data_IF_981950551093
#
_entry.id   IF_981950551093
#
_cell.length_a   1.000
_cell.length_b   1.000
_cell.length_c   1.000
_cell.angle_alpha   90.00
_cell.angle_beta   90.00
_cell.angle_gamma   90.00
#
_symmetry.space_group_name_H-M   'P 1'
#
loop_
_entity.id
_entity.type
_entity.pdbx_description
1 polymer ?
#
# COMPACT_ATOMS: atom_id res chain seq x y z
N UNK A 1 12.02 4.61 7.11
CA UNK A 1 12.39 4.00 5.83
C UNK A 1 12.61 4.71 4.61
N UNK A 2 13.47 3.90 3.84
CA UNK A 2 13.83 4.71 2.63
C UNK A 2 13.01 4.63 1.52
N UNK A 3 12.69 5.74 0.55
CA UNK A 3 11.74 5.45 -0.33
C UNK A 3 11.44 4.47 -1.14
N UNK A 4 12.56 3.65 -1.78
CA UNK A 4 12.72 2.61 -2.56
C UNK A 4 12.08 1.86 -1.72
N UNK A 5 12.03 1.49 -0.24
CA UNK A 5 12.02 0.43 0.24
C UNK A 5 10.17 0.36 0.70
N UNK A 6 9.26 1.96 0.96
CA UNK A 6 8.15 2.30 0.83
C UNK A 6 7.64 1.71 -0.41
N UNK A 7 7.77 2.10 -1.33
CA UNK A 7 7.21 1.64 -2.89
C UNK A 7 7.41 0.52 -3.05
N UNK A 8 8.22 -0.61 -2.76
CA UNK A 8 8.54 -1.51 -2.90
C UNK A 8 7.52 -2.54 -2.03
N UNK A 9 7.18 -1.93 -0.68
CA UNK A 9 6.17 -2.46 0.31
C UNK A 9 4.21 -2.48 -0.15
N UNK A 10 5.00 -0.79 -0.51
CA UNK A 10 3.34 -0.62 -1.05
C UNK A 10 2.73 -1.05 -2.37
N UNK A 11 3.78 -1.34 -3.34
CA UNK A 11 3.44 -2.20 -4.40
C UNK A 11 3.27 -3.84 -4.38
N UNK A 12 3.83 -4.48 -3.46
CA UNK A 12 3.58 -5.67 -2.76
C UNK A 12 1.96 -5.96 -2.28
N UNK A 13 2.15 -4.63 -1.41
CA UNK A 13 0.28 -4.38 -0.98
C UNK A 13 -0.58 -4.33 -1.66
N UNK A 14 -0.49 -3.47 -2.67
CA UNK A 14 -1.32 -3.24 -4.08
C UNK A 14 -1.65 -4.85 -4.48
N UNK A 15 -0.57 -5.55 -5.21
CA UNK A 15 -0.97 -6.45 -5.83
C UNK A 15 -0.88 -8.03 -5.08
N UNK A 16 -0.81 -7.77 -3.85
CA UNK A 16 -1.56 -8.94 -2.96
C UNK A 16 -3.12 -8.77 -2.39
N UNK A 17 -3.53 -7.53 -2.36
CA UNK A 17 -4.97 -7.12 -1.70
C UNK A 17 -5.73 -6.97 -2.70
N UNK A 18 -4.99 -5.69 -4.17
CA UNK A 18 -6.09 -5.14 -5.03
C UNK A 18 -5.92 -6.08 -6.17
N UNK A 19 -7.35 -6.74 -6.38
CA UNK A 19 -7.62 -7.19 -7.49
C UNK A 19 -7.96 -6.51 -8.85
N UNK A 20 -8.34 -5.47 -8.62
CA UNK A 20 -8.78 -4.67 -9.81
C UNK A 20 -7.13 -4.08 -10.35
N UNK A 21 -6.88 -4.64 -11.76
CA UNK A 21 -5.81 -4.11 -12.33
C UNK A 21 -5.88 -2.36 -12.37
N UNK A 22 -7.21 -2.02 -12.82
CA UNK A 22 -6.49 -0.40 -13.63
C UNK A 22 -6.47 0.43 -12.04
N UNK A 23 -7.26 0.04 -10.86
CA UNK A 23 -6.76 0.67 -9.97
C UNK A 23 -5.17 0.21 -9.00
N UNK A 24 -5.00 -0.95 -9.16
CA UNK A 24 -3.77 -1.38 -8.89
C UNK A 24 -2.81 -0.36 -9.39
N UNK A 25 -2.77 -0.54 -10.46
CA UNK A 25 -1.55 0.27 -11.87
C UNK A 25 -2.00 1.90 -11.39
N UNK A 26 -2.74 2.42 -11.23
CA UNK A 26 -3.01 3.36 -10.71
C UNK A 26 -2.27 4.04 -9.71
N UNK A 27 -2.40 3.21 -8.46
CA UNK A 27 -2.05 2.78 -7.23
C UNK A 27 -0.27 3.16 -7.02
N UNK A 28 0.02 2.19 -8.21
CA UNK A 28 1.65 1.75 -8.41
C UNK A 28 2.45 3.46 -8.89
N UNK A 29 1.79 3.93 -10.15
CA UNK A 29 2.23 4.92 -11.16
C UNK A 29 1.87 6.38 -10.15
N UNK A 30 1.50 6.03 -8.78
CA UNK A 30 0.80 7.62 -7.76
C UNK A 30 1.62 7.50 -6.56
N UNK A 31 2.89 6.55 -6.22
CA UNK A 31 3.70 5.61 -5.47
C UNK A 31 4.88 6.84 -5.76
N UNK A 32 4.97 7.74 -6.24
CA UNK A 32 6.06 9.04 -6.54
C UNK A 32 5.73 9.88 -6.00
N UNK A 33 4.36 10.41 -5.09
CA UNK A 33 4.57 11.57 -4.45
C UNK A 33 3.73 10.73 -3.06
N UNK A 34 4.10 11.77 -1.89
CA UNK A 34 4.29 11.45 -0.14
C UNK A 34 2.63 10.86 -0.05
N UNK A 35 1.76 10.34 -1.00
CA UNK A 35 0.52 9.65 -0.65
C UNK A 35 -0.03 8.33 -0.18
N UNK A 36 1.56 7.69 0.41
CA UNK A 36 1.22 6.32 1.17
C UNK A 36 0.36 5.96 1.90
N UNK A 37 -0.26 7.26 2.61
CA UNK A 37 -1.57 7.15 3.83
C UNK A 37 -2.90 7.08 2.74
N UNK A 38 -2.84 7.96 1.63
CA UNK A 38 -3.99 7.15 0.00
C UNK A 38 -4.17 6.07 -0.19
N UNK A 39 -2.52 6.05 -0.69
CA UNK A 39 -2.38 4.44 -1.24
C UNK A 39 -3.39 3.27 -0.25
N UNK A 40 -2.67 3.32 0.79
CA UNK A 40 -3.45 2.08 2.57
C UNK A 40 -4.51 2.24 2.18
N UNK A 41 -5.39 3.86 2.24
CA UNK A 41 -6.97 4.01 2.38
C UNK A 41 -7.29 3.47 1.40
N UNK A 42 -7.12 3.60 0.20
CA UNK A 42 -7.32 2.65 -1.23
C UNK A 42 -7.18 0.90 -1.46
N UNK A 43 -6.15 0.72 -0.78
CA UNK A 43 -6.55 -0.76 -0.64
C UNK A 43 -7.42 -1.04 0.61
N UNK A 44 -7.29 -1.07 1.86
CA UNK A 44 -8.57 -1.00 2.26
C UNK A 44 -10.25 -1.18 1.94
N UNK A 45 -9.92 0.30 1.11
CA UNK A 45 -11.44 -0.17 0.56
C UNK A 45 -11.44 -0.94 -0.37
N UNK A 46 -10.59 -1.30 -1.48
CA UNK A 46 -10.81 -2.44 -2.85
C UNK A 46 -10.47 -4.04 -2.07
N UNK A 47 -9.56 -4.04 -0.89
CA UNK A 47 -9.00 -5.27 -0.33
C UNK A 47 -10.24 -6.65 -0.92
N UNK A 48 -9.54 -7.61 -1.87
CA UNK A 48 -10.64 -8.66 -2.10
C UNK A 48 -10.24 -9.71 -0.74
N UNK A 49 -9.60 -9.30 0.15
CA UNK A 49 -9.12 -10.48 1.33
C UNK A 49 -8.70 -9.79 2.42
N UNK A 50 -9.12 -9.99 3.49
CA UNK A 50 -8.38 -9.08 5.10
C UNK A 50 -6.33 -9.27 5.24
N UNK A 51 -6.13 -8.39 5.78
CA UNK A 51 -4.69 -8.62 5.56
C UNK A 51 -4.23 -9.60 6.60
N UNK A 52 -2.81 -10.59 6.27
CA UNK A 52 -2.03 -10.55 7.29
C UNK A 52 -1.41 -10.21 8.41
N UNK A 53 -1.43 -10.79 9.74
CA UNK A 53 -0.62 -10.14 10.51
C UNK A 53 0.67 -9.74 10.22
N UNK A 54 1.38 -10.21 9.43
CA UNK A 54 2.71 -9.76 9.00
C UNK A 54 2.76 -8.39 7.99
N UNK A 55 1.47 -8.37 7.37
CA UNK A 55 1.37 -7.03 6.63
C UNK A 55 0.43 -5.82 7.41
N UNK A 56 -0.33 -6.57 8.74
CA UNK A 56 -0.83 -5.59 9.22
C UNK A 56 0.11 -4.91 10.21
N UNK A 57 1.64 -5.40 10.04
CA UNK A 57 2.79 -4.64 10.91
C UNK A 57 3.39 -3.76 10.23
N UNK A 58 3.39 -4.40 8.55
CA UNK A 58 3.90 -3.43 7.65
C UNK A 58 3.26 -2.26 7.47
N UNK A 59 2.14 -1.90 7.65
CA UNK A 59 0.72 -1.20 7.18
C UNK A 59 1.10 0.04 8.30
N UNK A 60 1.12 -0.23 9.87
CA UNK A 60 1.01 0.53 10.72
C UNK A 60 2.48 0.80 10.46
N UNK A 61 3.62 0.36 10.45
CA UNK A 61 4.86 1.05 10.36
C UNK A 61 5.42 2.66 9.05
N UNK A 62 4.45 1.78 7.88
CA UNK A 62 4.47 2.88 7.01
C UNK A 62 3.16 4.08 7.60
N UNK A 63 1.95 3.75 8.24
CA UNK A 63 1.28 5.04 9.11
C UNK A 63 2.11 5.63 9.60
N UNK A 64 2.81 5.38 10.58
CA UNK A 64 3.73 6.05 11.32
C UNK A 64 4.97 6.52 11.27
N UNK A 65 5.60 6.48 10.24
CA UNK A 65 6.85 7.04 8.98
C UNK A 65 5.69 8.07 8.59
N UNK A 66 5.01 8.04 8.06
CA UNK A 66 4.50 8.76 7.33
C UNK A 66 3.20 10.36 7.94
N UNK A 67 3.54 10.21 9.32
CA UNK A 67 2.44 11.10 10.05
C UNK A 67 3.31 12.07 10.56
#
# INVERSE_FOLDING_TARGET
MDEVELRKRLKRLIEEYVDDKELATNLIDSLDNPKAKYVLAEIELNKHKEYSSKDREIIEEIAFYYC
#
